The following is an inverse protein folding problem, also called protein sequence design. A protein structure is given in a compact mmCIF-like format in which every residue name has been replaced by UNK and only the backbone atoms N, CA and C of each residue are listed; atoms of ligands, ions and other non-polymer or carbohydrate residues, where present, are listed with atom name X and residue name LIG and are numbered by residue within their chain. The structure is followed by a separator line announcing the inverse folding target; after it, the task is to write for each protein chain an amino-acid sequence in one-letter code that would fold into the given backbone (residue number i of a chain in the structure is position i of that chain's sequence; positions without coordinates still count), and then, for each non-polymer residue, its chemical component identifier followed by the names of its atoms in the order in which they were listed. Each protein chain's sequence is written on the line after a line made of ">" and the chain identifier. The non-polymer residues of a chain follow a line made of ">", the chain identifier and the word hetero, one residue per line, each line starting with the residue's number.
data_IF_918633847477
#
_entry.id   IF_918633847477
#
_cell.length_a   1.000
_cell.length_b   1.000
_cell.length_c   1.000
_cell.angle_alpha   90.00
_cell.angle_beta   90.00
_cell.angle_gamma   90.00
#
_symmetry.space_group_name_H-M   'P 1'
#
loop_
_entity.id
_entity.type
_entity.pdbx_description
1 polymer ?
#
# COMPACT_ATOMS: atom_id res chain seq x y z
N UNK A 1 20.65 16.51 6.17
CA UNK A 1 19.39 16.02 6.04
C UNK A 1 19.09 15.21 4.84
N UNK A 2 19.44 14.06 4.51
CA UNK A 2 19.48 13.07 3.43
C UNK A 2 18.63 13.45 2.03
N UNK A 3 18.89 14.22 0.81
CA UNK A 3 17.67 14.42 -0.05
C UNK A 3 16.54 13.47 -0.73
N UNK A 4 15.14 13.47 -0.25
CA UNK A 4 14.46 12.33 -0.79
C UNK A 4 14.34 12.58 -2.07
N UNK A 5 14.65 11.11 -2.99
CA UNK A 5 14.97 11.11 -4.67
C UNK A 5 14.21 10.19 -5.06
N UNK A 6 13.46 9.17 -4.12
CA UNK A 6 12.36 7.94 -4.72
C UNK A 6 11.17 7.93 -3.75
N UNK A 7 10.12 7.28 -4.18
CA UNK A 7 9.15 6.77 -3.18
C UNK A 7 9.06 5.66 -4.17
N UNK A 8 8.49 4.49 -2.82
CA UNK A 8 8.06 3.45 -3.09
C UNK A 8 6.08 3.87 -2.40
N UNK A 9 5.83 3.66 -4.35
CA UNK A 9 4.06 3.70 -3.78
C UNK A 9 3.34 3.13 -3.24
N UNK A 10 3.38 1.42 -3.69
CA UNK A 10 2.30 0.53 -2.75
C UNK A 10 3.05 0.44 -1.38
N UNK A 11 4.13 0.67 -0.86
CA UNK A 11 5.02 0.60 0.66
C UNK A 11 4.46 1.88 1.19
N UNK A 12 4.21 2.96 0.38
CA UNK A 12 4.12 4.45 1.05
C UNK A 12 5.25 4.92 1.45
N UNK A 13 6.49 5.05 1.44
CA UNK A 13 7.49 5.24 1.64
C UNK A 13 8.45 6.33 0.73
N UNK A 14 9.50 7.28 1.29
CA UNK A 14 10.16 7.84 0.87
C UNK A 14 11.56 7.34 1.21
N UNK A 15 12.67 7.63 -0.36
CA UNK A 15 14.24 6.78 0.11
C UNK A 15 15.10 7.78 -0.21
N UNK A 16 16.05 7.60 -0.56
CA UNK A 16 17.19 8.83 -0.44
C UNK A 16 17.62 7.31 -1.39
N UNK A 17 18.73 7.88 -3.21
CA UNK A 17 19.01 6.85 -4.16
C UNK A 17 19.37 5.62 -3.56
N UNK A 18 20.69 6.02 -2.64
CA UNK A 18 20.80 4.75 -1.68
C UNK A 18 20.09 3.17 -1.38
N UNK A 19 19.17 4.02 -1.00
CA UNK A 19 17.99 2.89 -0.07
C UNK A 19 17.32 2.57 -1.64
N UNK A 20 16.91 3.31 -2.39
CA UNK A 20 16.35 2.75 -3.41
C UNK A 20 17.14 1.98 -4.62
N UNK A 21 18.34 2.34 -4.72
CA UNK A 21 18.88 0.64 -5.20
C UNK A 21 19.05 -0.40 -4.87
N UNK A 22 18.36 -0.33 -3.50
CA UNK A 22 18.56 -1.69 -2.39
C UNK A 22 16.83 -1.98 -3.01
N UNK A 23 16.01 -1.40 -2.77
CA UNK A 23 14.38 -1.56 -3.56
C UNK A 23 14.74 -2.02 -4.74
N UNK A 24 15.28 -1.74 -5.82
CA UNK A 24 15.61 -2.45 -6.79
C UNK A 24 15.87 -3.82 -7.41
N UNK A 25 16.62 -4.14 -6.08
CA UNK A 25 16.92 -5.91 -6.06
C UNK A 25 16.24 -6.34 -5.54
N UNK A 26 15.29 -6.10 -4.54
CA UNK A 26 14.18 -7.03 -4.34
C UNK A 26 13.07 -7.26 -5.22
N UNK A 27 12.85 -6.32 -6.10
CA UNK A 27 11.97 -5.91 -7.24
C UNK A 27 10.54 -5.67 -7.24
N UNK A 28 9.96 -5.42 -8.42
CA UNK A 28 8.63 -5.01 -8.55
C UNK A 28 7.06 -5.53 -7.80
N UNK A 29 7.45 -6.85 -7.38
CA UNK A 29 6.37 -7.28 -6.82
C UNK A 29 6.20 -6.92 -5.05
N UNK A 30 7.31 -6.66 -4.82
CA UNK A 30 7.76 -6.23 -3.31
C UNK A 30 7.96 -4.44 -3.09
N UNK A 31 8.02 -3.98 -3.95
CA UNK A 31 8.28 -2.06 -4.13
C UNK A 31 8.74 -1.76 -5.28
N UNK A 32 7.38 -0.84 -5.39
CA UNK A 32 7.50 -0.13 -6.63
C UNK A 32 7.62 1.41 -6.85
N UNK A 33 8.67 1.79 -7.24
CA UNK A 33 9.53 2.95 -6.91
C UNK A 33 9.30 3.81 -8.40
N UNK A 34 8.83 4.86 -7.84
CA UNK A 34 8.99 6.19 -9.12
C UNK A 34 10.08 7.37 -8.13
N UNK A 35 10.78 7.90 -8.97
CA UNK A 35 11.45 9.22 -8.99
C UNK A 35 10.60 10.30 -8.69
N UNK A 36 11.24 11.23 -7.42
CA UNK A 36 10.42 12.61 -6.74
C UNK A 36 10.46 13.09 -8.31
N UNK A 37 11.59 13.71 -9.04
CA UNK A 37 11.66 14.87 -9.95
C UNK A 37 11.80 13.70 -11.46
N UNK A 38 11.92 12.57 -11.60
CA UNK A 38 12.26 12.54 -13.33
C UNK A 38 11.13 11.86 -13.70
N UNK A 39 9.87 10.88 -13.08
CA UNK A 39 8.76 10.49 -13.07
C UNK A 39 7.64 11.26 -13.52
N UNK A 40 6.46 11.36 -14.37
CA UNK A 40 5.07 11.73 -13.97
C UNK A 40 4.22 10.93 -12.77
N UNK A 41 3.38 11.94 -11.91
CA UNK A 41 3.11 11.81 -10.49
C UNK A 41 1.68 12.12 -11.23
N UNK A 42 0.69 10.60 -11.06
CA UNK A 42 -0.88 11.02 -10.11
C UNK A 42 -0.62 11.74 -9.30
N UNK A 43 -1.88 13.30 -9.49
CA UNK A 43 -1.93 13.65 -8.51
C UNK A 43 -2.68 13.14 -7.12
N UNK A 44 -3.10 12.09 -7.39
CA UNK A 44 -4.23 11.25 -6.40
C UNK A 44 -2.99 10.29 -5.65
N UNK A 45 -1.80 9.87 -5.97
CA UNK A 45 -1.37 8.89 -5.52
C UNK A 45 0.08 10.18 -4.41
N UNK A 46 0.15 11.03 -5.42
CA UNK A 46 1.54 11.87 -4.70
C UNK A 46 0.69 12.58 -3.57
N UNK A 47 -0.97 13.14 -3.33
CA UNK A 47 -1.97 13.15 -2.58
C UNK A 47 -1.83 12.27 -1.40
N UNK A 48 -2.27 11.33 -1.51
CA UNK A 48 -2.43 9.96 -0.85
C UNK A 48 -1.17 9.89 -0.02
N UNK A 49 0.13 9.66 -0.69
CA UNK A 49 1.42 10.13 0.30
C UNK A 49 1.63 10.66 1.01
N UNK A 50 1.27 11.91 0.59
CA UNK A 50 1.07 13.12 1.76
C UNK A 50 0.20 12.87 2.95
N UNK A 51 -0.94 12.61 2.66
CA UNK A 51 -1.80 12.74 3.65
C UNK A 51 -1.94 11.60 4.61
N UNK A 52 -1.65 10.49 4.39
CA UNK A 52 -1.76 9.05 5.01
C UNK A 52 -1.07 8.27 4.27
N UNK A 53 0.35 8.37 3.88
CA UNK A 53 1.47 7.56 4.28
C UNK A 53 2.91 8.34 4.75
N UNK A 54 3.81 7.54 4.72
CA UNK A 54 5.28 8.31 4.90
C UNK A 54 5.95 7.71 5.44
N UNK A 55 7.20 7.59 5.57
CA UNK A 55 8.16 7.31 6.48
C UNK A 55 7.45 6.93 8.35
N UNK A 56 7.08 7.86 8.64
CA UNK A 56 6.81 7.63 10.13
C UNK A 56 5.24 6.51 10.20
N UNK A 57 4.91 6.74 9.45
CA UNK A 57 3.38 5.98 9.36
C UNK A 57 3.74 4.48 9.26
N UNK A 58 4.27 4.51 7.84
CA UNK A 58 5.23 3.58 7.44
C UNK A 58 6.04 2.53 8.51
N UNK A 59 6.77 3.16 9.03
CA UNK A 59 7.48 2.19 10.43
C UNK A 59 6.80 2.15 11.93
N UNK A 60 5.69 2.59 11.68
CA UNK A 60 4.46 1.55 13.19
C UNK A 60 4.27 0.77 12.81
N UNK A 61 4.76 0.26 11.21
CA UNK A 61 3.66 -1.17 10.77
C UNK A 61 5.17 -1.63 10.62
N UNK A 62 6.02 -1.37 9.63
CA UNK A 62 7.52 -2.09 8.75
C UNK A 62 8.75 -2.37 9.66
N UNK A 63 8.57 -1.46 10.99
CA UNK A 63 9.09 -1.25 11.86
C UNK A 63 9.01 -1.63 13.32
N UNK A 64 8.01 -1.98 13.48
CA UNK A 64 6.75 -2.43 14.82
C UNK A 64 7.72 -2.46 15.81
N UNK A 65 8.29 -3.76 15.38
CA UNK A 65 9.36 -3.87 16.51
C UNK A 65 10.63 -4.35 15.82
N UNK A 66 11.82 -3.79 16.59
CA UNK A 66 13.15 -4.62 15.64
C UNK A 66 13.58 -5.69 17.09
N UNK A 67 13.93 -6.57 16.49
CA UNK A 67 14.51 -7.60 17.01
C UNK A 67 15.91 -7.45 17.84
N UNK A 68 16.92 -7.95 18.34
CA UNK A 68 17.68 -7.92 19.59
C UNK A 68 19.15 -8.28 18.12
N UNK A 69 19.74 -7.42 18.34
CA UNK A 69 20.87 -7.66 17.33
C UNK A 69 20.95 -7.20 15.86
N UNK A 70 19.48 -6.64 15.68
CA UNK A 70 19.33 -5.59 14.74
C UNK A 70 19.37 -3.82 14.93
N UNK A 71 20.11 -3.34 13.69
CA UNK A 71 20.14 -2.37 14.06
C UNK A 71 19.79 -1.13 12.20
N UNK A 72 19.10 -0.24 13.13
CA UNK A 72 18.78 0.83 12.05
C UNK A 72 19.88 1.46 11.69
N UNK A 73 19.91 1.25 9.93
CA UNK A 73 21.49 2.05 9.62
C UNK A 73 21.40 3.56 9.40
N UNK A 74 22.23 4.04 9.74
CA UNK A 74 22.90 5.25 9.92
C UNK A 74 23.15 5.76 8.30
N UNK A 75 22.70 7.26 7.34
CA UNK A 75 23.10 7.98 6.90
C UNK A 75 24.61 7.71 5.67
N UNK A 76 25.35 7.09 7.21
CA UNK A 76 26.72 6.82 6.36
C UNK A 76 27.05 5.52 6.31
N UNK A 77 25.99 4.61 6.32
CA UNK A 77 25.90 3.16 6.59
C UNK A 77 25.82 2.46 5.26
N UNK A 78 27.12 1.43 5.03
CA UNK A 78 27.52 0.95 3.61
C UNK A 78 26.18 0.04 2.63
N UNK A 79 26.51 -0.29 1.92
CA UNK A 79 25.60 -0.66 0.47
C UNK A 79 25.12 -2.44 1.64
N UNK A 80 25.72 -2.87 2.34
CA UNK A 80 25.35 -4.31 2.53
C UNK A 80 24.72 -4.23 3.96
N UNK A 81 25.01 -3.40 5.08
CA UNK A 81 24.04 -2.93 5.89
C UNK A 81 22.74 -2.92 5.62
N UNK A 82 22.50 -1.42 4.51
CA UNK A 82 21.21 -0.74 3.91
C UNK A 82 20.47 -2.31 3.58
N UNK A 83 21.00 -3.17 2.37
CA UNK A 83 20.22 -4.18 2.11
C UNK A 83 20.22 -5.08 2.97
N UNK A 84 20.85 -5.51 4.10
CA UNK A 84 20.08 -6.64 5.06
C UNK A 84 18.96 -5.46 5.94
N UNK A 85 19.40 -4.67 6.63
CA UNK A 85 17.75 -3.90 6.89
C UNK A 85 16.60 -3.24 6.21
N UNK A 86 16.63 -3.32 4.62
CA UNK A 86 15.72 -3.27 3.89
C UNK A 86 15.29 -4.57 3.49
N UNK A 87 15.93 -5.63 3.42
CA UNK A 87 15.56 -6.97 2.98
C UNK A 87 14.53 -7.74 4.43
N UNK A 88 15.58 -7.45 5.39
CA UNK A 88 14.22 -8.01 6.86
C UNK A 88 13.33 -7.16 6.79
N UNK A 89 12.97 -5.64 6.74
CA UNK A 89 12.05 -5.29 6.66
C UNK A 89 10.77 -5.17 5.67
N UNK A 90 11.14 -5.12 4.52
CA UNK A 90 10.09 -5.66 3.35
C UNK A 90 9.81 -6.85 3.24
N UNK A 91 11.05 -7.44 2.94
CA UNK A 91 11.58 -9.42 2.23
C UNK A 91 10.62 -10.20 3.22
N UNK A 92 11.42 -10.04 4.45
CA UNK A 92 11.69 -11.12 5.27
C UNK A 92 10.06 -10.91 6.65
N UNK A 93 9.68 -9.49 6.39
CA UNK A 93 8.41 -9.38 7.28
C UNK A 93 8.96 -8.93 8.89
N UNK A 94 10.19 -8.80 8.90
CA UNK A 94 11.23 -9.44 10.20
C UNK A 94 10.83 -8.46 11.26
N UNK A 95 10.58 -7.51 11.02
CA UNK A 95 10.19 -6.07 11.95
C UNK A 95 8.35 -5.82 12.46
N UNK A 96 7.86 -6.29 11.44
CA UNK A 96 6.24 -6.32 11.74
C UNK A 96 6.17 -6.70 13.10
N UNK A 97 5.00 -6.50 13.76
CA UNK A 97 4.44 -7.35 15.11
C UNK A 97 3.71 -8.52 14.51
N UNK A 98 4.30 -9.51 15.36
CA UNK A 98 3.99 -11.21 15.46
C UNK A 98 1.88 -11.32 15.85
N UNK A 99 1.97 -11.25 14.55
CA UNK A 99 0.20 -11.61 14.56
C UNK A 99 0.38 -13.29 13.87
N UNK A 100 -0.92 -14.12 14.65
CA UNK A 100 -1.05 -15.35 14.31
C UNK A 100 -2.41 -15.45 14.09
N UNK A 101 -3.07 -14.72 13.73
CA UNK A 101 -4.40 -14.78 13.10
C UNK A 101 -4.38 -15.32 11.43
N UNK A 102 -5.26 -16.19 11.45
CA UNK A 102 -5.54 -17.10 10.25
C UNK A 102 -5.35 -15.65 8.72
N UNK A 103 -4.90 -16.02 7.58
CA UNK A 103 -4.90 -14.26 6.74
C UNK A 103 -6.63 -14.30 6.11
N UNK A 104 -7.42 -14.94 6.31
CA UNK A 104 -9.05 -14.61 6.19
C UNK A 104 -9.37 -14.00 7.02
N UNK A 105 -8.86 -13.92 8.95
CA UNK A 105 -9.27 -12.97 9.54
C UNK A 105 -8.91 -11.00 9.18
N UNK A 106 -7.16 -11.70 8.80
CA UNK A 106 -6.51 -10.52 8.30
C UNK A 106 -7.37 -10.28 7.11
N UNK A 107 -7.83 -10.78 6.04
CA UNK A 107 -8.64 -9.94 4.89
C UNK A 107 -9.99 -9.26 5.45
N UNK A 108 -10.60 -10.15 6.09
CA UNK A 108 -11.65 -9.07 7.15
C UNK A 108 -11.33 -8.44 7.69
N UNK A 109 -10.19 -8.14 8.50
CA UNK A 109 -9.63 -6.63 8.74
C UNK A 109 -9.76 -5.70 7.57
N UNK A 110 -9.12 -5.87 7.08
CA UNK A 110 -8.55 -5.53 5.50
C UNK A 110 -10.07 -4.87 5.12
N UNK A 111 -10.95 -5.43 5.03
CA UNK A 111 -12.67 -4.89 4.56
C UNK A 111 -12.93 -3.71 5.93
N UNK A 112 -12.66 -4.11 6.94
CA UNK A 112 -13.19 -3.28 8.12
C UNK A 112 -12.26 -2.02 7.61
N UNK A 113 -10.76 -2.10 7.57
CA UNK A 113 -9.80 -0.64 7.74
C UNK A 113 -10.63 -0.08 5.87
N UNK A 114 -11.35 -0.62 5.29
CA UNK A 114 -11.69 0.00 4.04
C UNK A 114 -12.74 0.87 4.17
N UNK A 115 -13.61 0.30 5.23
CA UNK A 115 -14.87 0.73 5.48
C UNK A 115 -14.80 2.07 5.96
N UNK A 116 -13.72 1.68 7.13
CA UNK A 116 -13.49 2.87 8.02
C UNK A 116 -12.67 4.11 7.38
N UNK A 117 -11.66 3.96 6.36
CA UNK A 117 -11.08 4.62 5.60
C UNK A 117 -9.37 4.43 6.02
N UNK A 118 -9.59 3.55 6.86
CA UNK A 118 -7.95 3.59 7.44
C UNK A 118 -7.11 3.10 7.03
N UNK A 119 -6.46 3.78 6.03
CA UNK A 119 -5.16 3.72 5.60
C UNK A 119 -3.90 2.58 5.94
N UNK A 120 -3.61 3.25 7.55
CA UNK A 120 -2.68 2.42 7.88
C UNK A 120 -3.19 1.63 8.40
N UNK A 121 -4.38 1.51 9.39
CA UNK A 121 -4.58 -0.27 9.27
C UNK A 121 -4.69 -1.37 8.12
N UNK A 122 -4.99 -0.83 7.19
CA UNK A 122 -4.78 -1.22 5.81
C UNK A 122 -3.38 -1.59 5.32
N UNK A 123 -2.75 -0.71 5.59
CA UNK A 123 -0.95 -0.91 5.41
C UNK A 123 -0.83 -2.07 6.34
N UNK A 124 -1.26 -2.15 7.27
CA UNK A 124 -0.75 -3.42 8.88
C UNK A 124 -1.39 -4.49 8.18
N UNK A 125 -2.68 -4.53 7.40
CA UNK A 125 -3.45 -6.30 7.13
C UNK A 125 -2.06 -6.58 5.89
N UNK A 126 -1.70 -5.60 4.67
CA UNK A 126 -1.53 -5.79 3.97
C UNK A 126 0.03 -6.40 4.12
N UNK A 127 0.45 -6.13 5.08
CA UNK A 127 2.30 -6.03 5.73
C UNK A 127 2.04 -7.78 6.54
N UNK A 128 0.65 -8.33 7.62
CA UNK A 128 0.33 -9.26 7.26
C UNK A 128 -0.57 -10.25 6.36
N UNK A 129 -0.44 -10.03 5.46
CA UNK A 129 -0.65 -10.98 4.06
C UNK A 129 -2.05 -11.10 3.73
N UNK A 130 -3.19 -10.00 3.80
CA UNK A 130 -4.01 -10.05 3.95
C UNK A 130 -4.57 -10.20 2.01
N UNK A 131 -5.08 -10.75 1.87
CA UNK A 131 -5.82 -11.08 0.37
C UNK A 131 -6.27 -9.42 -0.09
N UNK A 132 -5.95 -9.05 -0.93
CA UNK A 132 -6.49 -7.25 -1.07
C UNK A 132 -7.70 -7.82 -2.30
N UNK A 133 -7.76 -8.68 -2.36
CA UNK A 133 -8.83 -8.89 -3.45
C UNK A 133 -9.99 -10.10 -2.94
N UNK A 134 -9.64 -10.26 -1.50
CA UNK A 134 -10.68 -11.06 -0.79
C UNK A 134 -11.96 -10.58 -0.83
N UNK A 135 -12.60 -11.93 -1.33
CA UNK A 135 -14.66 -11.41 -1.12
C UNK A 135 -14.84 -11.54 0.03
N UNK A 136 -15.74 -10.79 0.89
CA UNK A 136 -16.03 -10.62 2.00
C UNK A 136 -17.51 -11.81 2.27
N UNK A 137 -17.76 -12.82 2.62
CA UNK A 137 -18.68 -13.73 2.75
C UNK A 137 -20.16 -13.18 2.98
N UNK A 138 -19.81 -12.11 3.75
CA UNK A 138 -21.11 -11.60 4.84
C UNK A 138 -21.18 -9.97 4.40
N UNK A 139 -20.44 -9.69 3.31
CA UNK A 139 -20.69 -8.61 2.77
C UNK A 139 -20.88 -8.54 1.34
N UNK A 140 -21.78 -9.41 0.70
CA UNK A 140 -22.45 -9.95 0.02
C UNK A 140 -21.29 -9.98 -1.38
N UNK A 141 -20.26 -10.44 -0.78
CA UNK A 141 -18.65 -10.80 -1.76
C UNK A 141 -17.76 -9.64 -2.12
N UNK A 142 -18.23 -8.57 -1.49
CA UNK A 142 -17.34 -7.12 -2.07
C UNK A 142 -16.21 -7.20 -1.58
N UNK A 143 -15.46 -6.88 -1.88
CA UNK A 143 -13.65 -6.64 -2.18
C UNK A 143 -14.15 -5.73 -1.02
N UNK A 144 -12.56 -5.85 -0.44
CA UNK A 144 -12.07 -4.28 0.20
C UNK A 144 -12.03 -2.63 -0.76
N UNK A 145 -12.00 -3.15 -2.28
CA UNK A 145 -11.93 -2.28 -3.31
C UNK A 145 -13.41 -1.76 -3.42
N UNK A 146 -14.38 -2.49 -3.69
CA UNK A 146 -15.85 -2.19 -2.94
C UNK A 146 -16.32 -1.32 -2.04
N UNK A 147 -16.07 -1.74 -0.94
CA UNK A 147 -16.37 -1.30 -0.01
C UNK A 147 -15.64 -0.14 0.08
N UNK A 148 -13.86 0.56 -0.10
CA UNK A 148 -13.44 1.88 0.06
C UNK A 148 -14.51 2.44 -1.22
N UNK A 149 -14.76 2.23 -1.79
CA UNK A 149 -15.54 3.16 -3.34
C UNK A 149 -16.96 3.41 -2.90
N UNK A 150 -17.61 2.60 -2.05
CA UNK A 150 -18.96 2.61 -1.38
C UNK A 150 -19.29 3.63 -0.40
N UNK A 151 -17.95 3.95 0.08
CA UNK A 151 -17.99 4.83 1.41
C UNK A 151 -17.39 6.24 0.88
N UNK A 152 -16.26 5.97 -0.29
CA UNK A 152 -15.98 7.52 -1.04
C UNK A 152 -14.60 7.56 -0.04
N UNK A 153 -14.21 6.48 0.48
CA UNK A 153 -12.82 6.81 1.16
C UNK A 153 -11.49 6.88 0.01
N UNK A 154 -11.46 7.95 -0.50
CA UNK A 154 -10.25 8.17 -1.99
C UNK A 154 -8.92 7.25 -1.16
N UNK A 155 -8.38 7.31 -0.09
CA UNK A 155 -7.12 7.43 0.12
C UNK A 155 -6.89 6.41 0.43
N UNK A 156 -7.87 5.60 1.11
CA UNK A 156 -7.99 3.76 1.42
C UNK A 156 -7.90 3.40 -0.22
N UNK A 157 -8.63 3.52 -1.36
CA UNK A 157 -8.75 3.72 -2.30
C UNK A 157 -7.94 3.41 -2.99
N UNK A 158 -6.93 4.46 -3.25
CA UNK A 158 -6.00 4.76 -4.24
C UNK A 158 -4.80 3.45 -3.44
N UNK A 159 -4.74 3.46 -1.98
CA UNK A 159 -3.82 2.63 -1.24
C UNK A 159 -4.03 0.97 -2.09
N UNK A 160 -5.46 0.87 -2.06
CA UNK A 160 -5.33 -0.49 -2.61
C UNK A 160 -5.36 -1.39 -3.68
N UNK A 161 -5.37 0.20 -4.44
CA UNK A 161 -4.86 0.09 -6.02
C UNK A 161 -3.51 0.31 -6.59
N UNK A 162 -2.97 0.57 -5.40
CA UNK A 162 -1.55 0.60 -5.36
C UNK A 162 -0.83 -0.72 -4.53
N UNK A 163 -1.47 -1.49 -4.08
CA UNK A 163 -1.40 -2.25 -3.73
C UNK A 163 -1.27 -3.81 -4.60
N UNK A 164 -2.56 -3.94 -5.67
CA UNK A 164 -2.71 -4.67 -6.48
C UNK A 164 -4.78 -4.96 -6.45
N UNK A 165 -5.33 -4.20 -5.97
CA UNK A 165 -6.76 -4.43 -5.94
C UNK A 165 -7.31 -4.55 -7.51
N UNK A 166 -8.16 -5.66 -7.40
CA UNK A 166 -8.58 -5.72 -9.16
C UNK A 166 -9.74 -4.99 -9.09
N UNK A 167 -10.13 -4.13 -10.36
CA UNK A 167 -11.32 -3.35 -10.54
C UNK A 167 -12.30 -4.34 -10.86
N UNK A 168 -12.18 -5.76 -11.41
CA UNK A 168 -12.87 -6.53 -12.46
C UNK A 168 -13.62 -7.63 -11.71
N UNK A 169 -13.23 -7.46 -10.42
CA UNK A 169 -13.71 -8.42 -9.74
C UNK A 169 -15.20 -8.35 -9.39
N UNK A 170 -16.20 -9.24 -9.40
CA UNK A 170 -18.07 -8.77 -9.05
C UNK A 170 -18.12 -9.65 -8.09
N UNK A 171 -19.17 -8.94 -7.30
CA UNK A 171 -19.43 -8.54 -5.89
C UNK A 171 -20.77 -10.07 -6.46
N UNK A 172 -21.50 -10.28 -5.31
CA UNK A 172 -22.69 -11.29 -5.40
C UNK A 172 -23.86 -10.80 -6.54
N UNK A 173 -23.96 -9.75 -6.93
CA UNK A 173 -24.64 -8.89 -7.80
C UNK A 173 -24.30 -8.77 -9.55
N UNK A 174 -23.02 -9.26 -9.55
CA UNK A 174 -22.58 -9.03 -11.04
C UNK A 174 -22.17 -7.76 -10.75
N UNK A 175 -21.52 -6.64 -9.92
CA UNK A 175 -20.97 -5.38 -9.91
C UNK A 175 -19.22 -5.35 -9.88
N UNK A 176 -18.90 -4.28 -10.45
CA UNK A 176 -17.44 -4.46 -10.14
C UNK A 176 -17.12 -2.95 -9.26
N UNK A 177 -16.14 -2.72 -9.15
CA UNK A 177 -15.90 -1.69 -8.52
C UNK A 177 -16.11 -0.55 -9.07
N UNK A 178 -15.58 -0.73 -10.03
CA UNK A 178 -16.07 0.20 -11.59
C UNK A 178 -17.66 0.68 -11.63
N UNK A 179 -18.20 -0.43 -11.64
CA UNK A 179 -19.58 -0.24 -11.65
C UNK A 179 -19.97 1.03 -10.30
N UNK A 180 -19.60 0.70 -9.21
CA UNK A 180 -20.37 1.48 -8.14
C UNK A 180 -20.02 2.76 -8.31
N UNK A 181 -18.25 3.03 -8.79
CA UNK A 181 -17.65 4.90 -8.60
C UNK A 181 -18.56 5.28 -9.72
N UNK A 182 -19.25 5.04 -10.79
CA UNK A 182 -20.00 5.77 -11.67
C UNK A 182 -21.61 5.71 -11.17
N UNK A 183 -21.57 5.49 -10.26
CA UNK A 183 -23.25 6.19 -9.33
C UNK A 183 -23.08 6.57 -8.30
N UNK A 184 -22.43 7.37 -8.18
CA UNK A 184 -21.61 8.16 -7.00
C UNK A 184 -21.17 9.66 -7.02
N UNK A 185 -21.14 10.76 -6.35
CA UNK A 185 -20.29 11.75 -6.74
C UNK A 185 -18.92 11.82 -6.43
N UNK A 186 -18.26 10.74 -6.88
CA UNK A 186 -16.65 10.50 -6.21
C UNK A 186 -16.06 10.49 -7.83
N UNK A 187 -16.08 11.65 -8.27
CA UNK A 187 -15.26 11.62 -9.42
C UNK A 187 -13.76 11.68 -9.14
N UNK A 188 -13.74 12.31 -8.23
CA UNK A 188 -12.02 11.70 -7.85
C UNK A 188 -11.48 9.79 -7.74
N UNK A 189 -12.49 9.45 -7.60
CA UNK A 189 -12.33 7.85 -7.47
C UNK A 189 -12.47 7.69 -8.98
N UNK A 190 -13.55 7.59 -9.74
CA UNK A 190 -13.89 7.78 -11.03
C UNK A 190 -12.30 7.98 -11.72
N UNK A 191 -11.70 8.88 -11.43
CA UNK A 191 -10.45 10.04 -12.49
C UNK A 191 -9.57 8.90 -11.96
N UNK A 192 -9.55 8.10 -10.80
CA UNK A 192 -8.29 7.40 -10.19
C UNK A 192 -8.38 6.08 -10.92
N UNK A 193 -9.58 4.96 -11.20
CA UNK A 193 -9.48 4.32 -11.91
C UNK A 193 -9.10 4.56 -13.23
N UNK A 194 -9.68 5.65 -13.82
CA UNK A 194 -9.08 5.75 -15.30
C UNK A 194 -7.66 5.79 -15.59
N UNK A 195 -7.03 6.88 -14.17
CA UNK A 195 -5.33 7.28 -14.11
C UNK A 195 -4.76 5.57 -14.21
N UNK A 196 -5.73 4.33 -13.35
CA UNK A 196 -5.54 2.69 -13.16
C UNK A 196 -5.39 2.30 -14.09
N UNK A 197 -6.59 2.23 -15.25
CA UNK A 197 -6.74 1.39 -16.59
C UNK A 197 -5.61 1.66 -17.13
N UNK A 198 -5.00 3.12 -17.51
CA UNK A 198 -3.90 3.99 -18.25
C UNK A 198 -2.72 3.52 -18.10
N UNK A 199 -2.90 2.82 -16.75
CA UNK A 199 -0.86 2.69 -16.16
C UNK A 199 -0.43 3.56 -16.02
N UNK A 200 -1.38 5.12 -15.46
CA UNK A 200 -0.61 6.38 -15.15
C UNK A 200 -1.04 6.47 -13.97
N UNK A 201 -1.50 5.37 -13.02
CA UNK A 201 -1.42 5.70 -11.64
C UNK A 201 -0.17 5.17 -10.82
N UNK A 202 0.40 4.45 -11.34
CA UNK A 202 1.70 3.95 -10.78
C UNK A 202 2.95 3.79 -11.85
#
# INVERSE_FOLDING_TARGET
>A
MDEVDWVSVNIGVSLCSDCASVHRNLGVRITQLKSVMLDNWSKIVLQCHIDCLGNAKANNVWEHSVPEGWAKPAPGADAEQRHNWISAKYQWFGFVEEDRSPPEAVSRLLCAAAEAGDVERAMWCIAHKADVNWRHPEKNLQTPLHISVIYGHRNCTAYLLLNGADLYIEDQHGHTAIHMAGRSPLKHITRMFVERERGELW
#
